data_IF_374413004028
#
_entry.id   IF_374413004028
#
_cell.length_a   1.000
_cell.length_b   1.000
_cell.length_c   1.000
_cell.angle_alpha   90.00
_cell.angle_beta   90.00
_cell.angle_gamma   90.00
#
_symmetry.space_group_name_H-M   'P 1'
#
loop_
_entity.id
_entity.type
_entity.pdbx_description
1 polymer ?
#
# COMPACT_ATOMS: atom_id res chain seq x y z
N UNK A 1 -1.78 -1.16 -37.20
CA UNK A 1 -1.01 -2.05 -36.21
C UNK A 1 -1.69 -1.49 -34.85
N UNK A 2 -2.23 -2.14 -34.05
CA UNK A 2 -2.96 -1.53 -32.38
C UNK A 2 -2.65 -0.22 -31.62
N UNK A 3 -3.44 0.53 -31.42
CA UNK A 3 -2.46 1.62 -31.05
C UNK A 3 -2.17 2.20 -29.49
N UNK A 4 -1.29 1.89 -29.25
CA UNK A 4 -0.18 1.53 -27.87
C UNK A 4 -0.36 3.18 -26.84
N UNK A 5 -0.89 3.00 -25.77
CA UNK A 5 -1.00 4.18 -24.72
C UNK A 5 -0.09 3.99 -23.86
N UNK A 6 0.50 5.67 -23.20
CA UNK A 6 1.20 5.40 -22.14
C UNK A 6 0.62 6.32 -21.18
N UNK A 7 0.27 6.04 -19.96
CA UNK A 7 -0.67 6.97 -18.87
C UNK A 7 0.91 6.87 -17.19
N UNK A 8 1.57 8.41 -17.84
CA UNK A 8 2.48 8.57 -17.01
C UNK A 8 2.42 9.01 -15.64
N UNK A 9 1.60 8.83 -14.48
CA UNK A 9 1.69 9.75 -12.96
C UNK A 9 2.73 10.22 -12.42
N UNK A 10 3.13 11.28 -12.55
CA UNK A 10 3.52 11.80 -11.38
C UNK A 10 3.10 12.47 -10.16
N UNK A 11 2.60 11.45 -9.26
CA UNK A 11 1.96 11.55 -7.78
C UNK A 11 2.97 12.67 -7.26
N UNK A 12 2.17 13.64 -6.67
CA UNK A 12 2.85 14.84 -5.68
C UNK A 12 3.86 15.48 -6.34
N UNK A 13 3.47 16.00 -7.92
CA UNK A 13 4.29 16.47 -8.25
C UNK A 13 3.52 18.32 -8.04
N UNK A 14 2.13 18.43 -8.35
CA UNK A 14 1.81 19.32 -8.02
C UNK A 14 1.84 20.28 -6.92
N UNK A 15 2.02 21.78 -6.57
CA UNK A 15 2.21 22.28 -5.74
C UNK A 15 1.09 23.58 -5.57
N UNK A 16 1.25 24.40 -4.66
CA UNK A 16 0.13 25.71 -4.46
C UNK A 16 1.35 26.79 -5.13
N UNK A 17 0.41 27.54 -5.56
CA UNK A 17 1.37 28.99 -6.06
C UNK A 17 1.36 29.98 -5.00
N UNK A 18 2.77 29.78 -4.69
CA UNK A 18 3.25 30.66 -3.93
C UNK A 18 4.04 32.19 -4.30
N UNK A 19 3.90 32.99 -4.06
CA UNK A 19 4.89 34.30 -4.19
C UNK A 19 6.08 33.86 -4.98
N UNK A 20 6.79 33.05 -4.41
CA UNK A 20 8.29 32.11 -4.83
C UNK A 20 8.01 31.06 -5.95
N UNK A 21 8.87 30.73 -6.93
CA UNK A 21 8.66 30.08 -7.93
C UNK A 21 8.71 28.65 -7.19
N UNK A 22 7.58 27.36 -7.69
CA UNK A 22 7.29 25.99 -7.15
C UNK A 22 8.59 25.31 -7.65
N UNK A 23 8.77 24.27 -6.84
CA UNK A 23 9.92 23.71 -7.58
C UNK A 23 10.11 23.02 -8.82
N UNK A 24 8.66 22.76 -9.37
CA UNK A 24 7.84 22.26 -10.58
C UNK A 24 8.34 23.23 -11.54
N UNK A 25 8.57 24.95 -11.31
CA UNK A 25 8.42 25.81 -12.05
C UNK A 25 10.62 26.43 -12.15
N UNK A 26 11.29 26.00 -10.94
CA UNK A 26 12.62 25.57 -10.44
C UNK A 26 12.97 24.54 -11.73
N UNK A 27 12.52 23.66 -11.95
CA UNK A 27 12.53 22.31 -12.21
C UNK A 27 13.48 22.45 -13.91
N UNK A 28 14.52 21.54 -14.49
CA UNK A 28 14.72 21.40 -15.42
C UNK A 28 14.37 20.45 -16.18
N UNK A 29 13.27 20.11 -17.43
CA UNK A 29 12.35 19.78 -17.76
C UNK A 29 12.30 19.64 -18.83
N UNK A 30 12.91 19.46 -20.27
CA UNK A 30 12.80 19.81 -21.09
C UNK A 30 11.86 19.28 -22.46
N UNK A 31 11.69 18.08 -21.80
CA UNK A 31 10.75 17.06 -22.21
C UNK A 31 9.24 17.05 -22.14
N UNK A 32 9.29 17.48 -20.19
CA UNK A 32 7.67 17.88 -20.55
C UNK A 32 7.51 19.68 -20.64
N UNK A 33 8.41 20.18 -20.85
CA UNK A 33 7.77 21.35 -21.54
C UNK A 33 7.46 21.30 -22.69
N UNK A 34 8.25 20.77 -23.41
CA UNK A 34 7.86 20.30 -24.70
C UNK A 34 6.79 19.50 -24.78
N UNK A 35 6.25 18.56 -24.38
CA UNK A 35 4.83 17.59 -24.57
C UNK A 35 3.98 18.59 -23.84
N UNK A 36 3.87 19.75 -22.94
CA UNK A 36 2.99 20.47 -22.74
C UNK A 36 3.05 21.82 -23.66
N UNK A 37 3.47 22.15 -24.40
CA UNK A 37 3.23 23.04 -25.24
C UNK A 37 2.68 22.29 -26.93
N UNK A 38 3.10 20.88 -27.05
CA UNK A 38 2.61 20.59 -27.94
C UNK A 38 1.30 19.31 -28.13
N UNK A 39 0.94 19.26 -26.42
CA UNK A 39 -0.54 18.09 -26.37
C UNK A 39 -1.28 19.18 -25.95
N UNK A 40 -2.26 18.72 -25.50
CA UNK A 40 -3.62 19.18 -24.97
C UNK A 40 -2.99 18.84 -23.30
N UNK A 41 -3.96 20.05 -22.72
CA UNK A 41 -4.03 20.04 -20.72
C UNK A 41 -4.95 20.52 -20.54
N UNK A 42 -5.62 20.05 -19.61
CA UNK A 42 -6.31 19.88 -18.79
C UNK A 42 -6.46 19.80 -17.02
N UNK A 43 -7.05 20.53 -16.36
CA UNK A 43 -7.55 19.77 -15.24
C UNK A 43 -8.58 18.56 -15.51
N UNK A 44 -8.07 17.70 -14.07
CA UNK A 44 -8.67 16.83 -13.72
C UNK A 44 -9.30 16.70 -12.32
N UNK A 45 -10.37 16.70 -11.77
CA UNK A 45 -11.59 16.21 -10.38
C UNK A 45 -11.33 14.68 -10.72
N UNK A 46 -10.20 13.93 -10.23
CA UNK A 46 -10.09 12.58 -9.90
C UNK A 46 -10.97 11.67 -9.48
N UNK A 47 -11.69 12.33 -8.29
CA UNK A 47 -12.70 11.46 -7.86
C UNK A 47 -13.97 12.58 -7.50
N UNK A 48 -14.05 13.85 -7.82
CA UNK A 48 -15.13 14.78 -7.96
C UNK A 48 -14.48 15.95 -7.41
N UNK A 49 -15.63 16.60 -7.79
CA UNK A 49 -14.98 18.56 -7.55
C UNK A 49 -15.05 18.16 -5.87
N UNK A 50 -14.26 19.10 -5.31
CA UNK A 50 -14.28 19.51 -3.77
C UNK A 50 -13.45 18.40 -2.69
N UNK A 51 -13.59 17.36 -3.49
CA UNK A 51 -13.19 15.70 -2.74
C UNK A 51 -11.67 15.47 -2.79
N UNK A 52 -11.31 15.66 -2.04
CA UNK A 52 -9.68 15.67 -1.92
C UNK A 52 -9.22 14.04 -1.68
N UNK A 53 -8.75 13.42 -2.53
CA UNK A 53 -8.13 11.68 -3.29
C UNK A 53 -7.67 11.54 -2.34
N UNK A 54 -7.45 10.28 -2.01
CA UNK A 54 -6.16 9.58 -1.41
C UNK A 54 -5.61 8.96 -3.03
N UNK A 55 -4.27 8.07 -2.51
CA UNK A 55 -3.45 8.00 -3.97
C UNK A 55 -4.22 6.42 -4.34
N UNK A 56 -4.86 5.98 -3.40
CA UNK A 56 -5.49 4.63 -3.72
C UNK A 56 -6.87 4.90 -4.71
N UNK A 57 -7.80 5.49 -4.53
CA UNK A 57 -8.98 6.07 -4.70
C UNK A 57 -8.75 6.75 -6.10
N UNK A 58 -7.94 7.69 -6.61
CA UNK A 58 -7.51 8.61 -7.41
C UNK A 58 -6.87 7.73 -8.83
N UNK A 59 -5.57 6.38 -8.06
CA UNK A 59 -5.56 5.53 -8.99
C UNK A 59 -6.68 4.57 -9.86
N UNK A 60 -7.69 4.26 -8.91
CA UNK A 60 -8.18 3.60 -9.02
C UNK A 60 -9.24 3.82 -10.14
N UNK A 61 -9.59 5.22 -9.86
CA UNK A 61 -10.18 5.93 -11.08
C UNK A 61 -9.71 6.29 -11.98
N UNK A 62 -8.41 7.04 -12.06
CA UNK A 62 -8.03 6.97 -13.77
C UNK A 62 -7.93 5.85 -14.34
N UNK A 63 -8.11 4.70 -14.12
CA UNK A 63 -7.50 3.37 -14.15
C UNK A 63 -9.32 2.89 -14.87
N UNK A 64 -10.24 4.16 -14.40
CA UNK A 64 -11.41 3.74 -15.01
C UNK A 64 -12.99 2.79 -14.31
N UNK A 65 -12.25 2.70 -12.79
CA UNK A 65 -12.64 1.44 -11.66
C UNK A 65 -13.27 2.89 -10.71
N UNK A 66 -14.97 3.41 -10.65
CA UNK A 66 -15.31 4.29 -9.82
C UNK A 66 -14.77 4.04 -8.31
N UNK A 67 -14.60 4.57 -7.56
CA UNK A 67 -14.91 3.97 -6.14
C UNK A 67 -16.04 3.22 -5.33
N UNK A 68 -16.51 4.28 -5.90
CA UNK A 68 -18.07 4.09 -4.99
C UNK A 68 -18.43 2.58 -5.41
N UNK A 69 -17.95 1.79 -6.80
CA UNK A 69 -18.33 0.71 -6.87
C UNK A 69 -17.63 -0.07 -6.50
N UNK A 70 -15.77 0.34 -6.31
CA UNK A 70 -15.14 -1.06 -6.39
C UNK A 70 -14.02 -0.77 -5.34
N UNK A 71 -14.24 0.53 -4.59
CA UNK A 71 -13.04 0.31 -3.62
C UNK A 71 -13.29 -0.88 -2.29
N UNK A 72 -11.96 -1.75 -2.28
CA UNK A 72 -12.07 -2.80 -1.36
C UNK A 72 -11.60 -1.92 0.02
N UNK A 73 -11.35 -0.89 0.45
CA UNK A 73 -10.82 -0.39 1.29
C UNK A 73 -9.25 -0.95 0.67
N UNK A 74 -8.23 0.32 1.50
CA UNK A 74 -7.22 0.32 1.50
C UNK A 74 -6.22 -0.87 1.28
N UNK A 75 -6.76 -1.50 2.96
CA UNK A 75 -5.88 -3.29 3.06
C UNK A 75 -5.33 -3.69 1.46
N UNK A 76 -6.43 -4.59 0.79
CA UNK A 76 -6.03 -5.50 -0.36
C UNK A 76 -5.09 -3.96 -1.09
N UNK A 77 -5.01 -3.39 -1.69
CA UNK A 77 -3.87 -3.13 -2.47
C UNK A 77 -2.56 -2.84 -1.39
N UNK A 78 -2.35 -2.89 -0.48
CA UNK A 78 -1.31 -3.00 0.11
C UNK A 78 -0.92 -4.22 0.01
N UNK A 79 -1.69 -5.23 0.42
CA UNK A 79 -1.35 -6.74 0.34
C UNK A 79 -1.02 -7.41 -1.34
N UNK A 80 -2.03 -6.85 -1.73
CA UNK A 80 -1.15 -7.40 -3.29
C UNK A 80 -0.50 -6.74 -3.35
N UNK A 81 -0.33 -5.16 -3.10
CA UNK A 81 1.43 -4.87 -3.67
C UNK A 81 2.55 -4.96 -3.02
N UNK A 82 2.11 -5.88 -1.64
CA UNK A 82 3.56 -6.94 -1.22
C UNK A 82 3.64 -7.81 -1.75
N UNK A 83 2.51 -8.07 -2.84
CA UNK A 83 3.36 -9.74 -3.29
C UNK A 83 1.87 -10.65 -2.47
N UNK A 84 1.17 -10.65 -1.71
CA UNK A 84 0.48 -11.50 -0.99
C UNK A 84 -0.85 -12.07 -2.12
N UNK A 85 -0.44 -13.20 -2.58
CA UNK A 85 -2.03 -13.82 -3.28
C UNK A 85 -3.57 -13.77 -2.49
N UNK A 86 -4.18 -12.83 -2.61
CA UNK A 86 -5.43 -12.81 -1.72
C UNK A 86 -6.95 -13.77 -2.69
N UNK A 87 -7.47 -14.01 -1.57
CA UNK A 87 -8.40 -14.91 -2.01
C UNK A 87 -9.77 -14.31 -1.50
N UNK A 88 -11.36 -14.47 -1.80
CA UNK A 88 -12.16 -13.99 -1.54
C UNK A 88 -12.40 -14.50 -0.05
N UNK A 89 -13.06 -13.34 0.45
CA UNK A 89 -12.92 -13.48 2.28
C UNK A 89 -12.04 -13.03 2.95
N UNK A 90 -10.73 -12.61 2.26
CA UNK A 90 -9.61 -12.42 2.81
C UNK A 90 -9.98 -11.14 3.68
N UNK A 91 -9.89 -10.38 4.92
CA UNK A 91 -9.59 -9.18 5.62
C UNK A 91 -8.15 -9.21 5.48
N UNK A 92 -8.19 -7.32 5.06
CA UNK A 92 -6.54 -6.95 4.96
C UNK A 92 -6.44 -5.71 5.69
N UNK A 93 -5.60 -5.71 5.95
CA UNK A 93 -5.41 -3.89 6.94
C UNK A 93 -3.42 -3.88 6.36
N UNK A 94 -3.55 -2.02 6.35
CA UNK A 94 -2.10 -1.69 6.25
C UNK A 94 -1.82 -1.51 7.46
N UNK A 95 -0.57 -2.19 7.41
CA UNK A 95 0.62 -2.62 8.49
C UNK A 95 1.63 -1.67 8.74
N UNK A 96 2.14 -1.05 10.30
CA UNK A 96 3.62 -0.60 10.46
C UNK A 96 4.17 -1.33 11.57
N UNK A 97 5.69 -1.50 11.62
CA UNK A 97 6.45 -1.80 12.13
C UNK A 97 6.34 -0.48 13.47
N UNK A 98 6.35 -0.69 14.98
CA UNK A 98 5.93 0.53 15.66
C UNK A 98 6.98 0.32 16.53
N UNK A 99 7.83 0.85 17.70
CA UNK A 99 7.89 0.62 18.95
C UNK A 99 6.97 1.25 20.02
N UNK A 100 7.08 0.05 21.15
CA UNK A 100 6.26 0.61 22.43
C UNK A 100 7.06 0.05 23.26
N UNK A 101 6.60 0.93 24.67
CA UNK A 101 6.80 0.48 25.79
C UNK A 101 5.56 0.03 26.59
N UNK A 102 5.78 -1.24 26.71
CA UNK A 102 4.32 -1.50 27.30
C UNK A 102 3.45 -1.34 26.48
N UNK A 103 2.39 -0.61 26.89
CA UNK A 103 1.11 -0.43 25.69
C UNK A 103 1.11 1.14 24.90
N UNK A 104 2.65 2.01 25.55
CA UNK A 104 2.71 3.03 24.84
C UNK A 104 3.54 3.34 23.94
N UNK A 105 2.96 3.55 22.33
CA UNK A 105 3.63 3.96 20.98
C UNK A 105 4.65 4.99 21.19
N UNK A 106 5.60 4.41 21.45
CA UNK A 106 7.24 5.52 21.37
C UNK A 106 7.67 5.57 19.92
N UNK A 107 7.75 5.25 19.22
CA UNK A 107 7.94 5.45 18.13
C UNK A 107 7.15 4.95 16.75
N UNK A 108 6.27 5.36 16.11
CA UNK A 108 4.90 4.95 15.21
C UNK A 108 5.80 4.23 14.12
N UNK A 109 7.21 4.38 13.73
CA UNK A 109 8.31 3.85 12.71
C UNK A 109 9.52 3.14 12.66
N UNK A 110 9.42 2.51 14.49
CA UNK A 110 10.24 1.93 14.77
C UNK A 110 11.94 2.40 14.28
N UNK A 111 12.56 3.66 14.73
CA UNK A 111 13.12 4.22 13.98
C UNK A 111 13.39 4.20 12.57
N UNK A 112 12.37 4.15 11.90
CA UNK A 112 12.41 4.07 10.27
C UNK A 112 13.27 2.72 9.87
N UNK A 113 12.86 1.27 10.77
CA UNK A 113 13.19 0.16 10.54
C UNK A 113 13.93 0.28 8.81
N UNK A 114 14.69 -0.36 8.56
CA UNK A 114 15.47 -0.89 7.10
C UNK A 114 14.37 -1.83 6.75
N UNK A 115 14.36 -1.48 5.36
CA UNK A 115 13.45 -2.48 4.40
C UNK A 115 14.16 -4.35 4.80
N UNK A 116 15.45 -4.03 5.03
CA UNK A 116 15.96 -5.80 5.50
C UNK A 116 16.04 -6.02 6.54
N UNK A 117 15.61 -5.56 7.84
CA UNK A 117 15.62 -5.75 9.43
C UNK A 117 14.08 -6.25 9.13
N UNK A 118 12.94 -5.24 8.41
CA UNK A 118 11.85 -5.51 8.65
C UNK A 118 11.49 -6.82 7.86
N UNK A 119 11.75 -7.45 6.63
CA UNK A 119 12.11 -8.70 6.25
C UNK A 119 12.67 -9.76 6.79
N UNK A 120 13.41 -9.17 8.03
CA UNK A 120 13.90 -10.93 8.99
C UNK A 120 13.02 -10.54 10.03
N UNK A 121 11.70 -9.84 10.40
CA UNK A 121 10.70 -9.45 10.95
C UNK A 121 9.66 -10.84 10.64
N UNK A 122 9.35 -10.77 9.32
CA UNK A 122 8.13 -10.96 8.77
C UNK A 122 7.70 -12.91 8.90
N UNK A 123 8.83 -13.28 9.52
CA UNK A 123 8.54 -15.10 9.94
C UNK A 123 7.91 -14.60 11.27
N UNK A 124 8.12 -14.04 12.52
CA UNK A 124 7.40 -13.74 13.40
C UNK A 124 6.13 -13.15 13.22
N UNK A 125 5.61 -12.67 12.65
CA UNK A 125 4.47 -12.10 12.16
C UNK A 125 3.10 -12.79 11.70
N UNK A 126 3.94 -14.28 10.96
CA UNK A 126 2.95 -15.02 10.38
C UNK A 126 2.81 -16.38 11.10
N UNK A 127 1.71 -16.09 11.74
CA UNK A 127 1.30 -17.22 12.77
C UNK A 127 -0.58 -17.69 12.51
N UNK A 128 -1.13 -18.76 13.03
CA UNK A 128 -2.55 -18.59 13.83
C UNK A 128 -3.19 -18.45 14.66
N UNK A 129 -4.21 -17.87 14.47
CA UNK A 129 -4.51 -17.25 16.09
C UNK A 129 -6.64 -17.92 16.24
N UNK A 130 -6.31 -19.19 16.01
CA UNK A 130 -7.71 -19.55 16.89
C UNK A 130 -7.75 -20.83 15.02
N UNK A 131 -8.91 -20.23 14.44
CA UNK A 131 -8.85 -20.80 13.02
C UNK A 131 -8.63 -19.70 11.65
N UNK A 132 -8.14 -18.81 12.70
CA UNK A 132 -7.73 -17.60 11.58
C UNK A 132 -6.11 -17.95 11.18
N UNK A 133 -5.38 -18.02 10.01
CA UNK A 133 -4.31 -17.51 9.31
C UNK A 133 -3.84 -15.77 9.31
N UNK A 134 -2.75 -15.77 9.98
CA UNK A 134 -2.38 -14.15 9.93
C UNK A 134 -1.20 -14.55 8.97
N UNK A 135 -1.08 -13.64 7.57
CA UNK A 135 -0.45 -13.45 6.57
C UNK A 135 0.48 -12.25 6.69
N UNK A 136 1.69 -11.97 7.13
CA UNK A 136 1.89 -10.43 6.57
C UNK A 136 3.34 -10.39 5.81
N UNK A 137 3.46 -8.90 5.21
CA UNK A 137 4.62 -9.12 4.11
C UNK A 137 5.11 -7.63 4.16
N UNK A 138 5.67 -7.09 4.41
CA UNK A 138 7.36 -6.22 4.94
C UNK A 138 6.81 -5.37 3.40
N UNK A 139 7.14 -4.29 3.09
CA UNK A 139 7.18 -3.39 2.02
C UNK A 139 8.46 -2.65 2.07
N UNK A 140 8.01 -1.12 2.47
CA UNK A 140 9.35 -0.27 2.18
C UNK A 140 9.52 0.19 4.23
N UNK A 141 10.51 -0.04 4.38
CA UNK A 141 10.98 0.64 5.71
C UNK A 141 9.97 -0.27 6.88
N UNK A 142 9.58 0.80 7.35
CA UNK A 142 8.45 0.27 8.55
C UNK A 142 6.73 -0.54 7.93
N UNK A 143 6.73 -0.73 6.64
CA UNK A 143 5.48 -0.41 6.18
C UNK A 143 5.52 -1.81 5.87
N UNK A 144 4.22 -2.60 5.93
CA UNK A 144 3.56 -4.09 5.40
C UNK A 144 2.27 -3.86 4.91
N UNK A 145 1.99 -5.28 4.79
CA UNK A 145 0.30 -5.45 4.46
C UNK A 145 0.28 -6.96 6.03
N UNK A 146 -1.13 -6.96 6.50
CA UNK A 146 -1.58 -7.95 7.25
C UNK A 146 -2.81 -8.55 6.24
N UNK A 147 -2.80 -9.66 6.46
CA UNK A 147 -4.50 -10.63 5.62
C UNK A 147 -4.59 -11.47 7.01
N UNK A 148 -5.93 -11.37 7.62
CA UNK A 148 -6.28 -12.48 8.08
C UNK A 148 -7.22 -13.04 7.33
N UNK A 149 -6.93 -14.62 7.15
CA UNK A 149 -7.70 -15.55 6.06
C UNK A 149 -8.16 -16.68 7.18
N UNK A 150 -9.72 -16.56 7.24
CA UNK A 150 -10.78 -17.52 7.74
C UNK A 150 -12.38 -17.43 7.51
N UNK A 151 -12.78 -18.14 7.91
CA UNK A 151 -13.95 -17.97 7.69
C UNK A 151 -14.95 -16.90 8.72
N UNK A 152 -16.06 -16.59 8.16
CA UNK A 152 -16.93 -14.98 9.29
C UNK A 152 -15.56 -14.05 9.64
N UNK A 153 -15.18 -13.48 8.78
CA UNK A 153 -14.64 -12.39 9.23
C UNK A 153 -14.97 -10.98 8.81
N UNK A 154 -15.03 -9.93 8.70
CA UNK A 154 -15.55 -8.64 8.47
C UNK A 154 -14.16 -7.82 8.51
N UNK A 155 -14.30 -6.78 7.23
CA UNK A 155 -13.58 -5.28 7.63
C UNK A 155 -14.03 -4.51 8.09
N UNK A 156 -15.29 -4.62 8.91
CA UNK A 156 -15.79 -3.40 9.96
C UNK A 156 -15.23 -3.61 11.46
N UNK A 157 -14.25 -3.44 11.38
CA UNK A 157 -13.65 -3.00 12.63
C UNK A 157 -12.79 -1.54 12.63
N UNK A 158 -12.71 -1.26 14.11
CA UNK A 158 -11.63 -0.04 14.43
C UNK A 158 -10.24 -0.38 13.89
N UNK A 159 -8.81 0.51 13.76
CA UNK A 159 -7.62 0.52 13.68
C UNK A 159 -7.17 0.28 14.86
N UNK A 160 -6.10 -0.26 15.04
CA UNK A 160 -5.28 -0.36 15.96
C UNK A 160 -3.97 0.84 16.36
N UNK A 161 -3.96 1.41 15.07
CA UNK A 161 -3.30 2.41 15.31
C UNK A 161 -3.96 3.38 15.54
N UNK A 162 -3.69 4.61 15.96
CA UNK A 162 -4.21 5.75 16.78
C UNK A 162 -3.65 6.93 15.71
N UNK A 163 -3.29 6.92 15.06
CA UNK A 163 -2.06 7.85 13.75
C UNK A 163 -1.66 8.65 14.59
N UNK A 164 -1.14 8.69 15.86
CA UNK A 164 0.07 9.17 16.73
C UNK A 164 0.47 8.36 17.90
N UNK A 165 1.20 9.25 18.67
CA UNK A 165 1.82 8.85 19.50
C UNK A 165 0.69 8.18 21.01
N UNK A 166 0.99 7.20 22.07
CA UNK A 166 -0.12 7.29 22.94
C UNK A 166 0.15 5.35 23.01
N UNK A 167 -1.51 5.37 23.50
CA UNK A 167 -1.46 4.10 23.47
C UNK A 167 -2.06 3.21 22.11
N UNK A 168 -1.69 2.06 22.11
CA UNK A 168 -2.31 1.03 21.39
C UNK A 168 -3.48 1.14 21.44
N UNK A 169 -4.34 1.05 20.49
CA UNK A 169 -5.66 0.63 20.73
C UNK A 169 -6.36 -0.62 20.22
N UNK A 170 -7.27 -1.19 21.05
CA UNK A 170 -7.90 -2.43 21.21
C UNK A 170 -8.64 -2.20 19.69
N UNK A 171 -9.60 -3.12 19.16
CA UNK A 171 -10.02 -3.03 17.73
C UNK A 171 -11.42 -3.08 18.27
N UNK A 172 -12.21 -2.28 17.78
CA UNK A 172 -13.65 -2.61 18.31
C UNK A 172 -14.77 -2.86 16.94
N UNK A 173 -15.63 -3.62 17.00
CA UNK A 173 -16.73 -3.96 15.99
C UNK A 173 -17.56 -2.68 15.46
N UNK A 174 -17.12 -2.61 14.31
CA UNK A 174 -18.07 -1.03 13.86
C UNK A 174 -19.39 -0.94 13.40
N UNK A 175 -20.05 -2.69 13.55
CA UNK A 175 -21.58 -3.09 13.69
C UNK A 175 -21.55 -4.39 14.54
N UNK A 176 -22.70 -4.71 14.68
CA UNK A 176 -23.29 -5.71 15.75
C UNK A 176 -22.80 -6.91 14.68
N UNK A 177 -22.61 -7.17 13.70
CA UNK A 177 -22.48 -8.65 13.51
C UNK A 177 -21.28 -9.82 13.76
N UNK A 178 -21.62 -10.60 13.88
CA UNK A 178 -20.86 -11.68 14.99
C UNK A 178 -19.70 -11.95 14.18
N UNK A 179 -19.43 -11.47 13.01
CA UNK A 179 -17.88 -11.30 11.95
C UNK A 179 -17.20 -10.16 12.69
N UNK A 180 -17.87 -9.13 12.73
CA UNK A 180 -17.29 -7.96 12.87
C UNK A 180 -16.62 -8.26 14.39
N UNK A 181 -17.27 -8.72 15.31
CA UNK A 181 -16.82 -9.27 16.59
C UNK A 181 -15.90 -10.22 16.84
N UNK A 182 -16.02 -11.12 15.59
CA UNK A 182 -15.01 -12.44 15.63
C UNK A 182 -13.61 -11.46 15.42
N UNK A 183 -13.58 -10.57 14.14
CA UNK A 183 -12.39 -10.19 13.95
C UNK A 183 -11.70 -8.95 14.79
N UNK A 184 -12.70 -8.49 15.31
CA UNK A 184 -11.90 -7.63 16.79
C UNK A 184 -11.18 -8.30 17.39
N UNK A 185 -11.85 -9.39 17.85
CA UNK A 185 -11.55 -10.67 18.96
C UNK A 185 -10.10 -11.09 18.65
N UNK A 186 -10.09 -11.66 16.94
CA UNK A 186 -8.94 -11.54 16.73
C UNK A 186 -7.42 -11.06 16.70
N UNK A 187 -7.88 -9.59 16.13
CA UNK A 187 -6.86 -8.04 16.22
C UNK A 187 -6.21 -8.34 17.69
N UNK A 188 -7.50 -8.10 18.42
CA UNK A 188 -6.53 -7.99 19.50
C UNK A 188 -6.29 -8.99 20.22
N UNK A 189 -6.25 -10.49 20.22
CA UNK A 189 -5.22 -11.25 20.19
C UNK A 189 -4.61 -11.11 19.69
N UNK A 190 -3.75 -10.73 18.25
CA UNK A 190 -2.95 -10.08 17.47
C UNK A 190 -1.86 -9.38 18.21
N UNK A 191 -2.72 -8.07 18.93
CA UNK A 191 -1.81 -7.12 19.39
C UNK A 191 -0.94 -7.37 20.61
N UNK A 192 -1.88 -8.52 21.36
CA UNK A 192 -0.87 -8.76 22.55
C UNK A 192 -0.02 -10.03 22.25
N UNK A 193 0.01 -10.74 21.05
CA UNK A 193 0.58 -12.12 21.07
C UNK A 193 2.09 -11.81 20.36
N UNK A 194 1.80 -10.15 18.81
CA UNK A 194 2.86 -9.93 18.66
C UNK A 194 3.88 -9.24 19.33
N UNK A 195 3.40 -8.50 20.25
CA UNK A 195 4.57 -8.06 21.21
C UNK A 195 5.68 -8.37 21.85
N UNK A 196 5.12 -9.56 22.34
CA UNK A 196 6.02 -10.83 23.27
C UNK A 196 6.43 -11.44 22.11
N UNK A 197 6.19 -11.87 20.84
CA UNK A 197 6.87 -12.63 19.70
C UNK A 197 7.93 -11.95 19.36
N UNK A 198 7.72 -10.48 19.02
CA UNK A 198 8.64 -9.26 18.30
C UNK A 198 9.98 -9.22 19.03
N UNK A 199 9.42 -8.94 20.40
CA UNK A 199 10.61 -8.71 21.67
C UNK A 199 11.99 -9.38 21.94
N UNK A 200 11.25 -10.62 21.20
CA UNK A 200 12.04 -12.35 21.57
C UNK A 200 12.77 -12.26 20.23
N UNK A 201 12.22 -11.73 18.99
CA UNK A 201 12.73 -11.92 18.08
C UNK A 201 14.15 -11.70 17.59
N UNK A 202 15.00 -12.78 17.11
CA UNK A 202 16.73 -12.31 16.73
C UNK A 202 16.63 -10.78 16.42
N UNK A 203 16.22 -10.76 15.24
CA UNK A 203 16.02 -9.31 14.40
C UNK A 203 16.04 -8.22 15.88
N UNK A 204 15.32 -8.52 16.25
CA UNK A 204 15.39 -7.27 17.54
C UNK A 204 16.49 -7.14 18.60
N UNK A 205 17.03 -8.63 18.73
CA UNK A 205 17.95 -8.39 19.98
C UNK A 205 18.94 -7.83 19.54
N UNK A 206 19.40 -8.27 17.73
CA UNK A 206 20.62 -7.56 17.31
C UNK A 206 20.23 -5.96 16.96
N UNK A 207 18.99 -5.43 16.81
CA UNK A 207 19.06 -4.15 17.02
C UNK A 207 18.67 -3.42 18.25
N UNK A 208 18.41 -4.35 19.31
CA UNK A 208 18.52 -3.88 20.60
C UNK A 208 20.05 -3.32 21.16
N UNK A 209 20.95 -4.55 20.44
CA UNK A 209 22.92 -4.78 20.91
C UNK A 209 23.11 -3.85 19.88
N UNK A 210 22.50 -3.22 19.12
CA UNK A 210 23.05 -1.79 18.18
C UNK A 210 22.60 -0.73 18.65
N UNK A 211 21.92 -0.79 19.93
CA UNK A 211 21.14 0.82 20.01
C UNK A 211 20.34 1.26 19.09
N UNK A 212 19.68 0.66 18.67
CA UNK A 212 18.37 1.03 17.29
C UNK A 212 17.12 0.45 17.97
N UNK A 213 15.92 1.08 17.93
CA UNK A 213 14.70 1.27 18.21
C UNK A 213 14.13 0.07 17.85
N UNK A 214 13.46 -1.17 18.86
CA UNK A 214 12.89 -2.47 18.69
C UNK A 214 11.60 -1.97 17.85
N UNK A 215 11.59 -3.30 16.97
CA UNK A 215 10.03 -3.21 16.34
C UNK A 215 9.38 -4.18 16.83
N UNK A 216 8.94 -3.83 17.95
CA UNK A 216 8.36 -4.76 18.60
C UNK A 216 6.72 -4.72 18.43
N UNK A 217 6.05 -3.71 18.01
CA UNK A 217 4.72 -3.79 17.90
C UNK A 217 4.37 -3.79 16.23
N UNK A 218 3.37 -4.38 15.82
CA UNK A 218 2.73 -4.04 14.59
C UNK A 218 1.43 -3.23 14.77
N UNK A 219 1.11 -2.19 14.58
CA UNK A 219 -0.11 -1.60 14.19
C UNK A 219 -0.72 -1.31 12.65
N UNK A 220 -2.21 -1.15 12.95
CA UNK A 220 -3.21 -2.26 11.92
C UNK A 220 -4.29 -0.83 11.77
N UNK A 221 -4.26 -0.50 10.22
CA UNK A 221 -5.37 0.49 9.67
C UNK A 221 -5.62 0.36 8.21
N UNK A 222 -7.09 0.28 8.06
CA UNK A 222 -7.39 0.68 6.23
C UNK A 222 -7.88 -0.26 6.32
N UNK A 223 -8.85 -1.04 7.25
CA UNK A 223 -9.10 -2.35 7.03
C UNK A 223 -10.14 -2.50 5.41
N UNK A 224 -9.98 -3.86 5.06
CA UNK A 224 -10.69 -3.99 3.61
C UNK A 224 -11.09 -5.64 3.34
N UNK A 225 -11.95 -5.45 2.42
CA UNK A 225 -12.35 -7.24 2.38
C UNK A 225 -11.85 -6.97 0.80
N UNK A 226 -11.05 -8.04 0.41
CA UNK A 226 -11.21 -8.22 -0.70
C UNK A 226 -12.23 -9.38 -1.27
N UNK A 227 -12.06 -7.88 -2.42
CA UNK A 227 -13.92 -8.47 -3.78
C UNK A 227 -12.85 -8.70 -5.09
N UNK A 228 -13.21 -10.02 -5.84
CA UNK A 228 -12.93 -9.92 -7.01
C UNK A 228 -13.63 -8.45 -8.09
N UNK A 229 -12.82 -7.91 -9.06
CA UNK A 229 -13.69 -7.43 -9.80
C UNK A 229 -13.39 -7.53 -10.90
N UNK A 230 -14.27 -6.64 -12.90
CA UNK A 230 -13.63 -7.10 -13.61
C UNK A 230 -12.57 -6.86 -14.02
N UNK A 231 -11.24 -7.79 -14.65
CA UNK A 231 -9.79 -7.68 -14.80
C UNK A 231 -10.23 -6.34 -16.15
N UNK A 232 -8.54 -5.16 -16.01
CA UNK A 232 -8.83 -4.39 -16.87
C UNK A 232 -9.11 -5.09 -18.09
N UNK A 233 -8.74 -6.11 -18.51
CA UNK A 233 -8.55 -6.37 -20.07
C UNK A 233 -10.44 -7.19 -20.39
N UNK A 234 -10.90 -7.85 -19.42
CA UNK A 234 -12.35 -7.82 -19.32
C UNK A 234 -13.14 -6.63 -19.70
N UNK A 235 -12.67 -5.12 -18.99
CA UNK A 235 -13.84 -4.06 -19.07
C UNK A 235 -13.28 -3.08 -20.61
N UNK A 236 -11.52 -3.56 -20.90
CA UNK A 236 -11.62 -2.78 -21.95
C UNK A 236 -10.82 -3.34 -23.39
N UNK A 237 -11.19 -4.85 -23.03
CA UNK A 237 -10.37 -5.20 -24.38
C UNK A 237 -8.91 -5.50 -24.67
N UNK A 238 -8.37 -4.65 -23.78
CA UNK A 238 -6.46 -4.01 -24.15
C UNK A 238 -5.82 -5.05 -22.89
N UNK A 239 -5.02 -5.30 -23.15
CA UNK A 239 -3.93 -6.16 -22.43
C UNK A 239 -2.94 -4.56 -21.83
N UNK A 240 -2.98 -4.38 -20.47
CA UNK A 240 -2.52 -3.60 -19.25
C UNK A 240 -1.41 -4.01 -18.45
N UNK A 241 -0.06 -3.24 -18.46
CA UNK A 241 1.12 -3.49 -17.44
C UNK A 241 1.20 -2.31 -16.17
N UNK A 242 1.77 -2.24 -15.17
CA UNK A 242 2.03 -1.11 -14.42
C UNK A 242 3.61 -1.45 -14.27
N UNK A 243 4.43 -0.47 -14.15
CA UNK A 243 5.60 -0.07 -13.59
C UNK A 243 5.67 1.05 -13.00
N UNK A 244 5.50 0.56 -11.48
CA UNK A 244 6.25 1.47 -10.24
C UNK A 244 6.79 0.83 -8.99
N UNK A 245 7.75 2.06 -8.47
CA UNK A 245 8.24 1.29 -7.11
C UNK A 245 7.21 1.24 -6.02
N UNK A 246 6.30 1.95 -6.00
CA UNK A 246 5.38 1.51 -4.46
C UNK A 246 4.83 0.93 -5.11
N UNK A 247 4.42 -0.12 -3.44
CA UNK A 247 3.66 -1.22 -3.26
C UNK A 247 1.97 -0.84 -3.43
N UNK A 248 1.61 0.28 -2.94
CA UNK A 248 0.19 0.57 -3.21
C UNK A 248 -0.29 0.79 -4.88
N UNK A 249 0.44 1.29 -5.64
CA UNK A 249 0.02 1.66 -7.23
C UNK A 249 0.27 0.23 -7.98
N UNK A 250 1.39 -1.02 -7.11
CA UNK A 250 1.03 -2.17 -8.03
C UNK A 250 -0.11 -2.77 -7.38
N UNK A 251 -0.09 -2.77 -5.96
CA UNK A 251 -1.95 -3.27 -5.68
C UNK A 251 -2.94 -2.60 -6.36
N UNK A 252 -2.98 -1.52 -7.10
CA UNK A 252 -4.47 -0.73 -7.05
C UNK A 252 -4.17 -1.53 -8.69
N UNK A 253 -2.97 -1.61 -9.65
CA UNK A 253 -3.10 -2.03 -10.74
C UNK A 253 -3.51 -3.94 -10.79
N UNK A 254 -2.91 -4.48 -9.53
CA UNK A 254 -2.97 -6.16 -9.98
C UNK A 254 -4.56 -6.30 -9.43
N UNK A 255 -4.57 -5.46 -8.50
CA UNK A 255 -6.53 -5.42 -8.37
C UNK A 255 -7.38 -5.36 -9.26
N UNK A 256 -7.18 -4.94 -10.51
CA UNK A 256 -7.64 -4.82 -11.38
C UNK A 256 -7.19 -5.58 -12.65
N UNK A 257 -6.11 -6.80 -12.16
CA UNK A 257 -5.88 -7.63 -12.92
C UNK A 257 -4.50 -7.22 -14.15
N UNK A 258 -4.09 -6.05 -13.96
CA UNK A 258 -2.85 -5.52 -14.88
C UNK A 258 -1.76 -6.50 -14.19
N UNK A 259 -1.17 -6.21 -15.32
CA UNK A 259 0.02 -7.57 -15.23
C UNK A 259 1.56 -6.38 -14.47
N UNK A 260 2.55 -7.04 -13.80
CA UNK A 260 3.37 -6.12 -12.69
C UNK A 260 4.72 -6.48 -13.44
N UNK A 261 5.41 -5.41 -13.93
CA UNK A 261 6.47 -5.04 -14.26
C UNK A 261 7.89 -4.78 -13.30
N UNK A 262 8.24 -5.05 -12.37
CA UNK A 262 9.48 -5.28 -11.31
C UNK A 262 10.68 -4.61 -12.02
N UNK A 263 11.08 -3.37 -11.74
CA UNK A 263 12.12 -2.53 -12.27
C UNK A 263 13.33 -2.46 -11.55
N UNK A 264 14.22 -3.26 -11.32
CA UNK A 264 15.52 -2.77 -10.63
C UNK A 264 15.77 -1.31 -10.27
N UNK A 265 15.92 -0.98 -9.13
CA UNK A 265 16.51 0.59 -8.82
C UNK A 265 14.85 1.25 -8.62
N UNK A 266 13.81 0.93 -9.15
CA UNK A 266 12.47 1.36 -8.92
C UNK A 266 11.93 1.52 -7.36
N UNK A 267 13.02 2.40 -6.74
CA UNK A 267 12.53 2.39 -5.53
C UNK A 267 10.75 2.99 -4.97
N UNK A 268 10.60 4.08 -5.86
CA UNK A 268 9.51 5.12 -5.30
C UNK A 268 10.23 6.14 -4.63
N UNK A 269 11.13 6.44 -3.85
CA UNK A 269 11.96 6.94 -3.67
C UNK A 269 13.01 7.79 -4.39
N UNK A 270 13.49 9.09 -3.51
CA UNK A 270 14.25 9.81 -4.49
C UNK A 270 15.24 9.86 -5.16
N UNK A 271 15.73 8.92 -5.31
CA UNK A 271 17.13 7.61 -5.64
C UNK A 271 16.40 6.65 -6.90
N UNK A 272 15.15 6.59 -7.09
CA UNK A 272 14.52 5.77 -7.94
C UNK A 272 15.20 5.76 -9.18
N UNK A 273 15.51 4.97 -9.82
CA UNK A 273 15.99 4.63 -11.55
C UNK A 273 15.17 5.13 -12.59
N UNK A 274 14.64 5.96 -12.83
CA UNK A 274 13.76 6.47 -13.30
C UNK A 274 14.73 6.04 -15.44
N UNK A 275 15.34 6.10 -15.57
CA UNK A 275 16.42 5.23 -16.89
C UNK A 275 15.61 3.61 -17.36
N UNK A 276 15.51 3.48 -15.91
CA UNK A 276 15.47 1.85 -15.80
C UNK A 276 13.61 1.60 -16.25
N UNK A 277 12.91 2.69 -15.68
CA UNK A 277 12.11 2.89 -15.46
C UNK A 277 11.13 2.72 -17.09
N UNK A 278 11.83 4.29 -17.64
CA UNK A 278 11.92 4.28 -18.94
C UNK A 278 12.02 3.27 -19.89
N UNK A 279 12.90 2.48 -19.69
CA UNK A 279 13.52 1.88 -20.86
C UNK A 279 12.47 -0.02 -20.38
N UNK A 280 11.95 -0.23 -19.60
CA UNK A 280 11.07 -1.06 -19.28
C UNK A 280 9.38 -0.78 -20.48
N UNK A 281 9.16 0.58 -20.17
CA UNK A 281 7.93 0.88 -20.74
C UNK A 281 8.44 0.39 -21.71
N UNK A 282 9.82 1.20 -22.61
CA UNK A 282 9.46 0.83 -24.34
C UNK A 282 9.54 -0.27 -24.55
N UNK A 283 9.94 -1.43 -23.25
CA UNK A 283 10.16 -2.83 -24.10
C UNK A 283 8.74 -3.07 -23.84
N UNK A 284 7.82 -3.24 -22.90
CA UNK A 284 6.66 -3.27 -22.39
C UNK A 284 5.65 -3.00 -23.57
N UNK A 285 5.75 -2.18 -24.22
CA UNK A 285 4.77 -1.51 -25.53
C UNK A 285 5.22 -2.85 -26.23
N UNK A 286 6.34 -2.95 -26.64
CA UNK A 286 6.20 -4.53 -27.23
C UNK A 286 5.05 -5.40 -27.30
N UNK A 287 4.75 -5.70 -26.15
CA UNK A 287 3.74 -6.93 -25.22
C UNK A 287 2.53 -6.35 -24.94
N UNK A 288 2.54 -4.85 -24.35
CA UNK A 288 1.29 -4.80 -23.85
C UNK A 288 0.36 -3.33 -24.89
N UNK A 289 -0.57 -3.07 -24.59
CA UNK A 289 -1.33 -1.86 -25.60
C UNK A 289 -1.69 -0.53 -24.56
N UNK A 290 -1.56 -1.01 -22.99
CA UNK A 290 -1.09 0.47 -22.02
C UNK A 290 -0.51 -0.22 -21.20
N UNK A 291 0.80 1.09 -20.58
CA UNK A 291 1.78 0.77 -20.15
C UNK A 291 1.49 2.39 -19.07
#
# INVERSE_FOLDING_TARGET
MAEKAILLILDGLGDLPAPKKTPLEMAKKPNMDKLAKTGIQGMMATIGQGIVPGSDTAHLQILGYAPGKYYPGRGPFEALGCGIALKPGDITFRANFSTVNGNEITDRRAGRISSEDAKKLEADVNFKIDDVEVIFRSSVEHRGALVLRGKGLSCKVSATDPHCLGKVLDSAPLDSTPEAKKTAGVLNKFTRMIGQKLEKSEANLKRKARNLPQANMVLLRGGGAFCAVPSFSQRFGIKGVCIAGGALYKGVASFIGMDIISVPGATGAKDTDLKAKGLATKKALEKYDFV
#
